data_IF_831174004424
#
_entry.id   IF_831174004424
#
_cell.length_a   1.000
_cell.length_b   1.000
_cell.length_c   1.000
_cell.angle_alpha   90.00
_cell.angle_beta   90.00
_cell.angle_gamma   90.00
#
_symmetry.space_group_name_H-M   'P 1'
#
loop_
_entity.id
_entity.type
_entity.pdbx_description
1 polymer ?
#
# COMPACT_ATOMS: atom_id res chain seq x y z
N UNK A 1 -10.15 -16.19 34.05
CA UNK A 1 -11.51 -15.46 33.68
C UNK A 1 -11.47 -14.19 34.11
N UNK A 2 -11.48 -13.62 32.90
CA UNK A 2 -11.38 -12.12 32.92
C UNK A 2 -13.19 -11.83 33.67
N UNK A 3 -13.21 -10.69 34.77
CA UNK A 3 -14.83 -10.46 35.01
C UNK A 3 -15.14 -9.45 34.18
N UNK A 4 -16.53 -9.27 33.94
CA UNK A 4 -17.14 -8.50 32.85
C UNK A 4 -17.49 -7.36 33.15
N UNK A 5 -16.27 -6.40 33.71
CA UNK A 5 -16.90 -5.43 34.72
C UNK A 5 -15.91 -3.92 34.45
N UNK A 6 -14.95 -3.68 33.28
CA UNK A 6 -14.30 -2.58 33.01
C UNK A 6 -13.72 -2.70 31.59
N UNK A 7 -14.70 -2.35 30.57
CA UNK A 7 -14.38 -1.91 29.32
C UNK A 7 -13.17 -0.44 29.18
N UNK A 8 -12.34 -0.98 28.74
CA UNK A 8 -11.31 0.09 28.58
C UNK A 8 -11.47 0.54 27.77
N UNK A 9 -11.08 1.72 27.56
CA UNK A 9 -11.47 2.88 26.23
C UNK A 9 -9.73 2.87 25.61
N UNK A 10 -9.67 3.50 24.14
CA UNK A 10 -8.67 3.63 24.10
C UNK A 10 -9.09 4.61 22.45
N UNK A 11 -8.14 5.27 21.76
CA UNK A 11 -7.95 6.58 20.99
C UNK A 11 -6.95 5.94 19.64
N UNK A 12 -7.42 5.84 18.56
CA UNK A 12 -6.09 5.78 17.58
C UNK A 12 -6.03 6.78 16.90
N UNK A 13 -4.95 7.09 17.09
CA UNK A 13 -4.32 8.11 16.15
C UNK A 13 -3.25 7.80 15.12
N UNK A 14 -3.51 8.00 13.98
CA UNK A 14 -2.62 7.36 12.75
C UNK A 14 -1.95 8.88 12.16
N UNK A 15 -0.86 9.07 12.02
CA UNK A 15 -0.14 9.36 10.94
C UNK A 15 -0.17 8.74 9.72
N UNK A 16 -1.13 8.97 8.83
CA UNK A 16 -1.80 8.55 8.14
C UNK A 16 -0.74 8.54 6.83
N UNK A 17 0.02 9.92 6.17
CA UNK A 17 1.08 10.40 5.46
C UNK A 17 2.53 9.55 5.63
N UNK A 18 2.97 9.48 7.10
CA UNK A 18 4.16 8.84 6.95
C UNK A 18 3.66 7.06 7.00
N UNK A 19 2.64 6.87 7.45
CA UNK A 19 2.30 5.11 6.86
C UNK A 19 1.60 4.80 5.36
N UNK A 20 1.20 6.00 4.93
CA UNK A 20 1.35 5.64 3.58
C UNK A 20 2.32 5.73 2.46
N UNK A 21 3.91 6.54 2.97
CA UNK A 21 4.99 6.61 1.92
C UNK A 21 5.33 5.72 2.55
N UNK A 22 5.10 4.95 3.40
CA UNK A 22 5.98 3.88 4.14
C UNK A 22 5.61 2.54 3.58
N UNK A 23 4.40 2.36 3.31
CA UNK A 23 4.02 1.27 2.29
C UNK A 23 3.65 1.17 1.13
N UNK A 24 4.06 2.58 0.51
CA UNK A 24 3.59 3.01 -0.66
C UNK A 24 5.22 2.12 -1.39
N UNK A 25 6.29 2.86 -0.37
CA UNK A 25 7.76 2.43 -0.71
C UNK A 25 8.02 0.98 -0.67
N UNK A 26 7.58 0.53 0.49
CA UNK A 26 7.86 -1.01 0.75
C UNK A 26 7.63 -2.22 -0.28
N UNK A 27 6.19 -1.83 -0.10
CA UNK A 27 5.09 -2.52 -1.25
C UNK A 27 4.37 -1.50 -2.14
N UNK A 28 5.09 -1.12 -3.31
CA UNK A 28 4.52 -0.58 -4.38
C UNK A 28 3.60 -1.30 -5.44
N UNK A 29 3.66 -2.88 -4.76
CA UNK A 29 2.82 -3.63 -5.62
C UNK A 29 1.13 -3.35 -5.29
N UNK A 30 1.36 -2.75 -4.09
CA UNK A 30 -0.40 -2.58 -3.06
C UNK A 30 -0.83 -1.28 -3.76
N UNK A 31 -2.01 -1.25 -3.77
CA UNK A 31 -2.69 -0.03 -3.35
C UNK A 31 -2.60 0.06 -1.78
N UNK A 32 -1.40 1.49 -1.86
CA UNK A 32 -1.35 1.47 -0.20
C UNK A 32 -2.23 2.53 0.37
N UNK A 33 -2.96 3.49 -0.12
CA UNK A 33 -4.12 4.06 0.72
C UNK A 33 -5.29 2.50 0.85
N UNK A 34 -5.88 2.13 -0.24
CA UNK A 34 -6.79 1.19 0.24
C UNK A 34 -6.09 0.14 0.96
N UNK A 35 -5.18 -0.21 0.92
CA UNK A 35 -4.87 -1.63 1.94
C UNK A 35 -4.32 -0.83 3.44
N UNK A 36 -4.23 0.25 3.83
CA UNK A 36 -4.11 1.10 4.61
C UNK A 36 -5.57 1.17 5.62
N UNK A 37 -6.21 1.52 4.95
CA UNK A 37 -7.64 1.44 5.27
C UNK A 37 -8.16 -0.16 5.84
N UNK A 38 -7.88 -0.83 4.71
CA UNK A 38 -8.24 -2.02 5.43
C UNK A 38 -7.16 -2.95 6.49
N UNK A 39 -5.97 -2.51 6.70
CA UNK A 39 -5.27 -2.87 7.83
C UNK A 39 -5.67 -2.00 8.79
N UNK A 40 -6.17 -0.62 8.99
CA UNK A 40 -6.31 0.06 9.89
C UNK A 40 -7.72 -0.35 10.75
N UNK A 41 -8.50 -0.88 9.87
CA UNK A 41 -10.09 -2.06 10.38
C UNK A 41 -9.36 -3.14 11.06
N UNK A 42 -8.71 -4.21 10.51
CA UNK A 42 -8.11 -5.41 11.29
C UNK A 42 -7.33 -4.88 12.74
N UNK A 43 -6.28 -3.36 12.79
CA UNK A 43 -6.00 -3.00 13.89
C UNK A 43 -7.42 -3.07 14.80
N UNK A 44 -8.02 -2.22 14.76
CA UNK A 44 -8.94 -2.20 15.29
C UNK A 44 -9.47 -3.32 16.37
N UNK A 45 -9.72 -4.45 15.44
CA UNK A 45 -10.54 -5.72 16.20
C UNK A 45 -9.21 -6.37 16.77
N UNK A 46 -8.14 -5.96 16.28
CA UNK A 46 -6.57 -6.64 16.97
C UNK A 46 -6.46 -6.08 18.53
N UNK A 47 -6.59 -4.68 18.38
CA UNK A 47 -6.85 -3.92 19.76
C UNK A 47 -7.61 -4.47 20.85
N UNK A 48 -8.99 -4.90 20.59
CA UNK A 48 -9.67 -5.27 21.01
C UNK A 48 -10.01 -6.93 21.63
N UNK A 49 -9.19 -7.41 20.76
CA UNK A 49 -9.07 -8.76 21.25
C UNK A 49 -7.86 -9.42 21.96
N UNK A 50 -6.93 -8.72 21.35
CA UNK A 50 -5.49 -8.96 22.07
C UNK A 50 -5.10 -8.40 23.43
N UNK A 51 -5.58 -6.85 23.77
CA UNK A 51 -5.25 -6.11 24.62
C UNK A 51 -6.61 -5.54 25.71
N UNK A 52 -7.56 -6.23 24.72
CA UNK A 52 -8.97 -5.73 25.90
C UNK A 52 -9.73 -3.87 25.77
N UNK A 53 -8.52 -3.43 24.88
CA UNK A 53 -8.87 -1.78 24.95
C UNK A 53 -10.37 -1.41 23.39
N UNK A 54 -11.46 -1.17 23.45
CA UNK A 54 -12.60 -0.65 22.87
C UNK A 54 -12.21 0.58 22.24
N UNK A 55 -11.69 1.08 21.05
CA UNK A 55 -11.81 1.88 20.12
C UNK A 55 -12.75 2.73 19.63
N UNK A 56 -12.57 4.13 20.20
CA UNK A 56 -14.15 4.58 20.95
C UNK A 56 -13.77 5.99 20.01
N UNK A 57 -12.24 6.39 19.59
CA UNK A 57 -12.19 7.82 18.69
C UNK A 57 -11.08 6.80 18.17
N UNK A 58 -10.75 7.32 16.79
CA UNK A 58 -9.98 7.19 15.84
C UNK A 58 -9.87 7.96 15.00
N UNK A 59 -8.74 8.27 14.77
CA UNK A 59 -8.22 9.75 13.27
C UNK A 59 -7.27 9.18 12.37
N UNK A 60 -6.99 9.64 11.85
CA UNK A 60 -6.08 9.91 10.30
C UNK A 60 -5.76 11.70 9.73
N UNK A 61 -4.35 11.52 9.96
CA UNK A 61 -3.87 12.97 10.00
C UNK A 61 -3.20 12.97 8.55
N UNK A 62 -3.21 13.56 7.37
CA UNK A 62 -2.31 13.31 6.46
C UNK A 62 -3.04 14.81 5.90
N UNK A 63 -1.87 15.36 4.85
CA UNK A 63 -2.13 16.10 3.26
C UNK A 63 -2.77 15.33 2.33
N UNK A 64 -3.89 14.82 2.60
CA UNK A 64 -4.82 14.08 1.34
C UNK A 64 -4.49 14.39 0.26
N UNK A 65 -4.54 15.15 -0.26
CA UNK A 65 -3.92 15.94 -1.60
C UNK A 65 -2.71 16.07 -2.04
N UNK A 66 -1.55 15.57 -1.46
CA UNK A 66 -0.66 15.24 -1.41
C UNK A 66 -0.45 13.90 -2.46
N UNK A 67 -1.25 13.09 -2.67
CA UNK A 67 -1.05 11.68 -3.69
C UNK A 67 -2.62 11.07 -3.95
N UNK A 68 -2.86 11.11 -5.11
CA UNK A 68 -4.04 10.37 -5.37
C UNK A 68 -4.99 9.31 -4.49
N UNK A 69 -4.05 8.24 -4.64
CA UNK A 69 -4.49 7.21 -3.31
C UNK A 69 -4.80 7.92 -2.11
N UNK A 70 -4.15 8.52 -1.31
CA UNK A 70 -4.85 9.53 -0.41
C UNK A 70 -5.98 10.18 -0.25
N UNK A 71 -6.32 10.87 -1.51
CA UNK A 71 -7.44 11.41 -1.87
C UNK A 71 -8.63 10.87 -1.76
N UNK A 72 -8.85 9.27 -2.45
CA UNK A 72 -9.79 8.51 -2.55
C UNK A 72 -9.81 7.59 -1.47
N UNK A 73 -9.59 7.55 -0.57
CA UNK A 73 -9.64 6.82 0.76
C UNK A 73 -10.17 6.90 1.72
N UNK A 74 -10.60 8.67 1.57
CA UNK A 74 -11.32 9.40 3.04
C UNK A 74 -12.96 9.64 2.93
N UNK A 75 -13.17 8.62 2.27
CA UNK A 75 -14.87 7.71 2.75
C UNK A 75 -14.59 6.47 3.26
N UNK A 76 -13.30 5.74 2.39
CA UNK A 76 -13.48 4.42 3.09
C UNK A 76 -12.84 4.86 4.47
N UNK A 77 -12.41 4.95 4.95
CA UNK A 77 -11.87 5.55 6.47
C UNK A 77 -13.08 5.90 6.78
N UNK A 78 -13.92 6.78 6.87
CA UNK A 78 -14.81 7.00 7.81
C UNK A 78 -16.08 5.60 7.76
N UNK A 79 -15.98 5.35 6.57
CA UNK A 79 -17.13 3.43 6.99
C UNK A 79 -16.04 2.91 7.83
N UNK A 80 -14.70 2.51 7.86
CA UNK A 80 -13.88 2.11 8.93
C UNK A 80 -13.71 2.33 10.06
N UNK A 81 -14.49 3.78 10.66
CA UNK A 81 -14.68 4.15 12.02
C UNK A 81 -13.71 5.12 12.05
N UNK A 82 -12.56 5.18 11.33
CA UNK A 82 -11.83 6.76 11.38
C UNK A 82 -11.88 8.02 10.83
N UNK A 83 -11.95 9.53 11.34
CA UNK A 83 -12.33 10.67 11.04
C UNK A 83 -11.04 11.20 10.82
N UNK A 84 -11.27 11.19 8.98
CA UNK A 84 -9.54 12.11 8.37
C UNK A 84 -9.47 13.46 8.52
N UNK A 85 -8.72 13.72 8.85
CA UNK A 85 -8.11 15.33 9.72
C UNK A 85 -7.09 15.50 8.64
N UNK A 86 -7.80 16.37 7.91
CA UNK A 86 -7.09 16.88 6.58
C UNK A 86 -6.47 18.24 6.97
N UNK A 87 -5.14 18.22 6.67
CA UNK A 87 -3.66 19.35 7.18
C UNK A 87 -3.31 19.67 5.61
N UNK A 88 -3.63 21.02 4.75
CA UNK A 88 -3.01 21.79 4.05
C UNK A 88 -1.58 21.98 4.26
N UNK A 89 -0.05 21.25 3.63
CA UNK A 89 0.93 21.41 4.44
C UNK A 89 1.81 21.59 2.98
N UNK A 90 2.71 23.12 3.14
CA UNK A 90 3.41 23.28 2.29
C UNK A 90 4.57 21.99 2.36
N UNK A 91 4.87 21.61 1.18
CA UNK A 91 6.14 21.00 1.05
C UNK A 91 6.98 21.38 1.74
N UNK A 92 7.53 20.21 3.02
CA UNK A 92 8.70 20.34 3.97
C UNK A 92 8.37 20.49 5.75
N UNK A 93 6.59 20.84 5.94
CA UNK A 93 6.02 21.29 6.62
C UNK A 93 5.50 20.22 7.87
N UNK A 94 5.86 19.58 8.87
CA UNK A 94 5.82 18.92 9.79
C UNK A 94 4.16 18.98 10.34
N UNK A 95 3.32 18.98 9.60
CA UNK A 95 1.71 19.74 10.10
C UNK A 95 1.40 18.67 10.93
N UNK A 96 1.39 17.67 10.10
CA UNK A 96 0.30 16.46 10.68
C UNK A 96 0.42 15.45 11.85
N UNK A 97 1.99 15.49 12.31
CA UNK A 97 2.31 15.16 13.57
C UNK A 97 2.71 16.23 14.43
N UNK A 98 2.10 17.13 14.27
CA UNK A 98 2.06 18.33 15.63
C UNK A 98 0.50 18.25 15.87
N UNK A 99 -0.55 18.17 14.81
CA UNK A 99 -1.67 18.29 15.32
C UNK A 99 -2.44 17.29 15.59
N UNK A 100 -1.76 15.78 15.29
CA UNK A 100 -2.17 14.95 16.34
C UNK A 100 -1.42 14.89 17.49
N UNK A 101 0.38 15.61 17.56
CA UNK A 101 0.33 15.33 18.79
C UNK A 101 -0.48 16.51 19.65
N UNK A 102 -1.15 17.20 19.12
CA UNK A 102 -1.86 18.42 20.30
C UNK A 102 -3.31 17.26 20.45
N UNK A 103 -4.06 17.36 19.74
CA UNK A 103 -5.08 15.84 19.44
C UNK A 103 -4.79 14.90 20.87
N UNK A 104 -3.91 14.37 21.07
CA UNK A 104 -3.04 13.00 21.65
C UNK A 104 -2.98 13.85 23.07
N UNK A 105 -2.79 15.43 23.28
CA UNK A 105 -2.76 15.48 24.79
C UNK A 105 -4.04 16.05 25.14
N UNK A 106 -4.94 16.79 24.46
CA UNK A 106 -6.12 16.96 24.20
C UNK A 106 -7.08 16.20 24.84
N UNK A 107 -6.64 14.69 24.38
CA UNK A 107 -7.20 13.41 24.90
C UNK A 107 -6.95 13.07 26.66
N UNK A 108 -5.25 13.43 26.12
CA UNK A 108 -5.38 12.67 27.56
C UNK A 108 -5.42 13.60 28.52
N UNK A 109 -5.10 15.17 28.67
CA UNK A 109 -5.93 15.87 29.50
C UNK A 109 -7.69 16.37 29.16
N UNK A 110 -8.52 15.86 28.92
CA UNK A 110 -9.68 16.18 28.81
C UNK A 110 -10.60 14.44 28.55
N UNK A 111 -10.29 13.78 28.07
CA UNK A 111 -10.83 12.24 28.09
C UNK A 111 -9.92 11.04 29.34
N UNK A 112 -10.74 11.65 30.52
CA UNK A 112 -10.19 10.40 31.40
C UNK A 112 -10.83 8.80 31.18
N UNK A 113 -11.77 8.98 30.71
CA UNK A 113 -12.83 7.61 30.18
C UNK A 113 -11.29 6.78 29.07
N UNK A 114 -10.40 7.56 28.23
CA UNK A 114 -9.72 7.15 27.19
C UNK A 114 -8.25 6.84 28.34
N UNK A 115 -8.11 5.22 28.24
CA UNK A 115 -6.58 4.69 29.35
C UNK A 115 -5.84 4.30 28.78
N UNK A 116 -5.74 3.89 26.83
CA UNK A 116 -4.78 3.71 26.15
C UNK A 116 -4.75 5.06 25.12
N UNK A 117 -3.72 5.20 24.33
CA UNK A 117 -3.94 5.78 23.26
C UNK A 117 -2.74 5.30 22.53
N UNK A 118 -3.16 4.75 21.24
CA UNK A 118 -2.49 3.80 20.34
C UNK A 118 -2.14 4.58 18.90
N UNK A 119 -0.38 5.06 19.01
CA UNK A 119 -0.12 5.67 17.88
C UNK A 119 0.22 5.34 17.01
N UNK A 120 -0.36 5.25 15.55
CA UNK A 120 0.14 4.57 14.74
C UNK A 120 1.38 5.48 13.66
N UNK A 121 2.46 5.35 14.13
CA UNK A 121 3.86 5.94 13.56
C UNK A 121 5.15 5.69 14.14
N UNK A 122 6.24 5.75 13.05
CA UNK A 122 7.17 5.30 13.09
C UNK A 122 8.30 6.02 13.16
N UNK A 123 8.17 7.00 13.18
CA UNK A 123 9.14 8.09 13.52
C UNK A 123 9.78 8.56 15.09
N UNK A 124 10.79 8.88 15.22
CA UNK A 124 11.33 9.38 16.61
C UNK A 124 11.06 10.73 17.12
N UNK A 125 10.24 11.51 15.98
CA UNK A 125 9.75 12.67 16.33
C UNK A 125 8.36 12.71 17.12
N UNK A 126 7.32 11.54 17.51
CA UNK A 126 6.60 11.14 18.25
C UNK A 126 7.44 10.95 19.91
N UNK A 127 8.37 10.85 20.35
CA UNK A 127 9.25 10.45 21.39
C UNK A 127 8.70 10.90 22.63
N UNK A 128 8.60 12.72 22.03
CA UNK A 128 8.33 13.78 23.04
C UNK A 128 6.64 13.08 23.95
N UNK A 129 5.62 13.20 22.59
CA UNK A 129 4.41 12.94 22.98
C UNK A 129 4.09 11.82 23.73
N UNK A 130 4.97 10.60 23.31
CA UNK A 130 4.66 9.37 23.89
C UNK A 130 5.12 9.54 25.24
N UNK A 131 6.39 10.40 25.64
CA UNK A 131 6.81 10.38 27.13
C UNK A 131 5.91 11.15 27.67
N UNK A 132 5.27 12.05 27.11
CA UNK A 132 3.67 13.07 27.90
C UNK A 132 2.53 12.10 28.40
N UNK A 133 1.95 11.39 27.48
CA UNK A 133 0.78 10.21 27.53
C UNK A 133 1.65 9.39 28.71
N UNK A 134 2.71 8.88 28.51
CA UNK A 134 3.19 8.15 30.08
C UNK A 134 3.31 8.72 31.32
N UNK A 135 3.93 10.30 31.02
CA UNK A 135 3.40 10.76 31.99
C UNK A 135 2.12 10.98 32.57
N UNK A 136 1.30 10.81 32.19
CA UNK A 136 0.04 11.37 32.72
C UNK A 136 -0.64 10.00 33.26
N UNK A 137 0.24 8.72 33.31
CA UNK A 137 -0.32 7.33 33.69
C UNK A 137 -0.84 6.88 32.89
N UNK A 138 -1.21 7.42 31.34
CA UNK A 138 -1.56 6.00 30.30
C UNK A 138 -0.97 5.39 29.69
N UNK A 139 -1.45 4.52 28.97
CA UNK A 139 -0.70 3.37 28.49
C UNK A 139 -0.69 3.83 26.91
N UNK A 140 0.54 3.54 26.08
CA UNK A 140 0.90 3.69 25.08
C UNK A 140 0.50 2.62 24.29
N UNK A 141 0.29 1.98 23.30
CA UNK A 141 0.26 1.27 22.16
C UNK A 141 1.29 1.71 20.66
N UNK A 142 2.53 1.55 20.38
CA UNK A 142 2.91 1.79 19.48
C UNK A 142 2.44 0.55 18.09
N UNK A 143 2.10 1.89 17.38
CA UNK A 143 1.54 0.56 15.48
C UNK A 143 3.11 1.37 14.40
N UNK A 144 3.31 0.95 13.85
CA UNK A 144 4.54 1.12 12.91
C UNK A 144 4.76 -0.27 11.88
N UNK A 145 5.29 -0.55 10.63
CA UNK A 145 6.29 -1.01 9.96
C UNK A 145 7.24 -1.59 10.56
N UNK A 146 7.66 -2.88 10.91
CA UNK A 146 9.17 -3.30 10.86
C UNK A 146 10.57 -2.48 10.62
N UNK A 147 10.40 -1.86 9.35
CA UNK A 147 11.07 -1.28 8.30
C UNK A 147 11.25 0.25 8.70
N UNK A 148 10.11 0.68 9.18
CA UNK A 148 10.14 2.04 9.38
C UNK A 148 10.04 2.48 10.98
N UNK A 149 10.54 1.86 12.35
CA UNK A 149 10.29 1.99 13.32
C UNK A 149 11.54 1.99 13.80
N UNK A 150 11.35 3.19 14.56
CA UNK A 150 12.44 3.76 15.24
C UNK A 150 13.19 2.99 16.75
N UNK A 151 14.57 2.75 16.89
CA UNK A 151 15.05 2.17 18.02
C UNK A 151 14.42 2.90 19.39
N UNK A 152 14.56 3.95 19.50
CA UNK A 152 14.22 4.62 20.08
C UNK A 152 12.73 4.46 21.02
N UNK A 153 12.00 4.40 19.94
CA UNK A 153 10.23 4.29 20.27
C UNK A 153 10.06 3.38 20.90
N UNK A 154 10.94 2.03 20.33
CA UNK A 154 10.92 0.75 21.24
C UNK A 154 11.08 0.55 22.26
N UNK A 155 12.42 1.00 22.84
CA UNK A 155 13.12 1.35 24.21
C UNK A 155 12.26 2.18 24.99
N UNK A 156 11.41 3.46 24.24
CA UNK A 156 10.37 3.78 25.16
C UNK A 156 9.02 3.04 25.67
N UNK A 157 8.56 2.80 24.43
CA UNK A 157 7.27 1.85 24.69
C UNK A 157 7.04 0.36 25.19
N UNK A 158 8.47 0.19 25.27
CA UNK A 158 8.77 -1.52 25.77
C UNK A 158 7.80 -2.57 24.49
N UNK A 159 8.89 -3.60 24.00
CA UNK A 159 8.36 -4.60 23.10
C UNK A 159 6.46 -4.90 23.08
N UNK A 160 6.32 -5.14 24.56
CA UNK A 160 4.90 -6.13 24.63
C UNK A 160 3.42 -4.55 24.16
N UNK A 161 4.12 -3.63 24.11
CA UNK A 161 3.48 -2.40 23.87
C UNK A 161 3.33 -2.18 22.25
N UNK A 162 3.75 -2.96 21.49
CA UNK A 162 4.35 -2.69 20.12
C UNK A 162 3.78 -3.59 19.06
N UNK A 163 2.71 -2.85 18.17
CA UNK A 163 1.53 -3.92 17.03
C UNK A 163 2.96 -3.57 15.99
N UNK A 164 3.27 -4.74 15.46
CA UNK A 164 3.91 -4.44 14.16
C UNK A 164 2.58 -4.56 12.94
N UNK A 165 2.91 -3.43 11.75
CA UNK A 165 1.84 -3.49 11.24
C UNK A 165 1.45 -4.86 10.26
N UNK A 166 3.05 -4.85 9.53
CA UNK A 166 3.32 -5.78 8.78
C UNK A 166 2.75 -7.25 8.99
N UNK A 167 2.42 -7.53 10.26
CA UNK A 167 1.50 -8.92 10.69
C UNK A 167 0.11 -8.74 10.16
N UNK A 168 -0.42 -7.69 9.76
CA UNK A 168 -1.73 -7.23 9.89
C UNK A 168 -1.82 -7.59 8.05
N UNK A 169 -0.73 -7.17 7.23
CA UNK A 169 -0.81 -7.08 5.71
C UNK A 169 -0.84 -8.41 5.42
N UNK A 170 -1.65 -8.51 3.88
CA UNK A 170 -1.85 -9.42 3.30
C UNK A 170 -0.28 -10.50 3.10
N UNK A 171 -0.31 -11.77 3.41
CA UNK A 171 1.01 -12.53 3.49
C UNK A 171 0.65 -12.74 1.95
N UNK A 172 2.07 -12.20 1.13
CA UNK A 172 2.69 -12.81 -0.01
C UNK A 172 2.63 -13.95 -0.27
N UNK A 173 2.05 -14.09 -1.29
CA UNK A 173 2.28 -15.75 -1.83
C UNK A 173 3.57 -15.69 -2.18
N UNK A 174 4.62 -15.67 -1.10
CA UNK A 174 5.53 -16.14 -1.45
C UNK A 174 6.31 -17.63 -1.46
N UNK A 175 6.04 -18.23 -2.63
CA UNK A 175 6.43 -19.63 -2.82
C UNK A 175 8.13 -19.58 -2.42
N UNK A 176 8.33 -20.75 -0.95
CA UNK A 176 9.64 -20.58 -0.60
C UNK A 176 10.12 -21.41 -1.41
N UNK A 177 11.57 -21.24 -2.61
CA UNK A 177 12.27 -21.84 -2.89
C UNK A 177 13.36 -21.30 -3.02
N UNK A 178 14.26 -21.44 -1.71
CA UNK A 178 15.70 -21.32 -1.71
C UNK A 178 16.62 -21.97 -2.61
N UNK A 179 16.88 -21.76 -3.85
CA UNK A 179 17.99 -22.35 -4.60
C UNK A 179 18.42 -21.42 -6.01
N UNK A 180 19.65 -21.31 -6.10
CA UNK A 180 20.10 -19.93 -7.03
C UNK A 180 19.59 -19.75 -8.02
N UNK A 181 19.45 -18.37 -8.55
CA UNK A 181 19.21 -17.74 -9.82
C UNK A 181 19.20 -18.99 -11.46
N UNK A 182 18.09 -19.09 -11.75
CA UNK A 182 18.30 -19.61 -12.98
C UNK A 182 17.14 -18.72 -13.62
N UNK A 183 16.98 -18.50 -15.05
CA UNK A 183 15.98 -18.00 -15.90
C UNK A 183 14.73 -18.95 -15.36
N UNK A 184 13.53 -18.29 -14.88
CA UNK A 184 12.53 -18.97 -14.33
C UNK A 184 11.47 -19.20 -15.92
N UNK A 185 10.85 -20.00 -16.55
CA UNK A 185 10.02 -19.81 -17.57
C UNK A 185 8.77 -19.11 -16.44
N UNK A 186 8.23 -17.91 -17.40
CA UNK A 186 7.37 -17.17 -16.91
C UNK A 186 6.12 -18.26 -17.29
N UNK A 187 5.49 -18.69 -16.14
CA UNK A 187 4.15 -19.03 -16.30
C UNK A 187 2.56 -18.20 -16.79
N UNK A 188 2.67 -18.43 -18.07
CA UNK A 188 1.36 -17.85 -18.47
C UNK A 188 -0.04 -18.52 -18.61
N UNK A 189 -0.02 -19.80 -17.62
CA UNK A 189 -0.75 -20.20 -17.41
C UNK A 189 -1.40 -21.67 -18.73
N UNK A 190 -2.23 -22.56 -18.30
CA UNK A 190 -2.66 -23.01 -18.91
C UNK A 190 -3.02 -22.76 -20.90
N UNK A 191 -2.57 -23.48 -21.72
CA UNK A 191 -2.71 -22.93 -23.38
C UNK A 191 -4.27 -22.95 -23.78
N UNK A 192 -5.36 -23.74 -22.66
CA UNK A 192 -6.97 -23.45 -23.02
C UNK A 192 -7.21 -22.31 -22.72
N UNK A 193 -6.24 -20.97 -21.77
CA UNK A 193 -6.73 -20.17 -21.85
C UNK A 193 -6.80 -18.48 -22.81
N UNK A 194 -5.90 -19.81 -24.31
CA UNK A 194 -5.40 -18.85 -25.45
C UNK A 194 -6.48 -18.82 -26.07
N UNK A 195 -7.76 -19.77 -26.25
CA UNK A 195 -8.92 -19.98 -26.98
C UNK A 195 -9.44 -18.46 -26.83
N UNK A 196 -9.59 -17.33 -26.30
CA UNK A 196 -10.33 -16.32 -26.38
C UNK A 196 -9.75 -15.24 -27.47
N UNK A 197 -10.64 -14.97 -28.62
CA UNK A 197 -9.58 -13.75 -28.93
C UNK A 197 -9.78 -12.49 -28.36
N UNK A 198 -9.01 -11.59 -28.86
CA UNK A 198 -8.26 -10.28 -28.22
C UNK A 198 -9.39 -9.74 -28.79
N UNK A 199 -9.65 -8.18 -27.91
CA UNK A 199 -10.17 -7.22 -28.22
C UNK A 199 -9.76 -6.13 -28.98
N UNK A 200 -10.03 -5.01 -29.54
CA UNK A 200 -9.67 -3.96 -30.37
C UNK A 200 -8.62 -3.11 -29.01
N UNK A 201 -8.55 -2.68 -27.77
CA UNK A 201 -8.17 -2.12 -26.69
C UNK A 201 -6.85 -3.01 -26.33
N UNK A 202 -7.20 -4.47 -26.27
CA UNK A 202 -6.24 -5.30 -25.83
C UNK A 202 -5.14 -5.29 -27.14
N UNK A 203 -5.48 -5.19 -28.43
CA UNK A 203 -4.71 -5.31 -29.43
C UNK A 203 -3.74 -3.92 -29.35
N UNK A 204 -4.63 -2.66 -29.09
CA UNK A 204 -3.81 -1.51 -28.99
C UNK A 204 -3.08 -1.34 -27.88
N UNK A 205 -3.27 -2.30 -26.64
CA UNK A 205 -1.96 -1.88 -25.66
C UNK A 205 -1.08 -3.47 -25.89
N UNK A 206 -1.20 -4.31 -26.69
CA UNK A 206 -0.64 -5.45 -27.12
C UNK A 206 0.82 -4.85 -28.12
N UNK A 207 0.35 -4.07 -29.09
CA UNK A 207 0.89 -3.40 -29.69
C UNK A 207 1.81 -2.53 -29.40
N UNK A 208 1.43 -1.33 -28.54
CA UNK A 208 2.61 -0.43 -27.98
C UNK A 208 3.23 -1.49 -26.92
N UNK A 209 2.74 -2.09 -26.08
CA UNK A 209 3.68 -3.24 -25.37
C UNK A 209 5.13 -3.88 -26.18
N UNK A 210 4.34 -4.34 -27.38
CA UNK A 210 5.51 -4.62 -28.44
C UNK A 210 6.42 -4.39 -29.16
N UNK A 211 6.16 -2.70 -29.41
CA UNK A 211 6.64 -1.56 -29.82
C UNK A 211 8.05 -1.34 -29.03
N UNK A 212 7.51 -1.12 -27.62
CA UNK A 212 8.57 -0.47 -26.67
C UNK A 212 8.87 -1.37 -26.42
N UNK A 213 8.90 -3.09 -26.67
CA UNK A 213 10.05 -4.18 -26.17
C UNK A 213 10.61 -4.21 -27.34
N UNK A 214 10.56 -3.87 -28.55
CA UNK A 214 11.33 -4.20 -29.74
C UNK A 214 12.62 -2.84 -29.80
N UNK A 215 11.80 -1.31 -29.67
CA UNK A 215 13.08 -0.40 -29.48
C UNK A 215 14.05 -0.55 -28.97
N UNK A 216 14.04 -1.42 -27.72
CA UNK A 216 15.04 -1.05 -26.72
C UNK A 216 15.97 -2.43 -26.36
N UNK A 217 15.76 -3.59 -27.09
CA UNK A 217 16.20 -5.14 -26.77
C UNK A 217 16.18 -5.38 -25.08
N UNK A 218 14.90 -4.50 -24.39
CA UNK A 218 14.98 -4.88 -23.08
C UNK A 218 13.53 -5.17 -22.56
N UNK A 219 13.23 -5.54 -21.30
CA UNK A 219 12.64 -5.50 -20.72
C UNK A 219 11.61 -4.17 -20.43
N UNK A 220 10.04 -4.22 -21.24
CA UNK A 220 9.09 -3.06 -20.72
C UNK A 220 8.80 -2.81 -19.90
N UNK A 221 9.33 -1.48 -18.94
CA UNK A 221 8.87 -1.31 -17.36
C UNK A 221 7.79 -1.12 -17.32
N UNK A 222 6.45 -1.40 -16.67
CA UNK A 222 5.27 -1.18 -16.31
C UNK A 222 5.07 0.38 -14.99
N UNK A 223 5.91 0.46 -14.82
CA UNK A 223 6.14 2.47 -13.89
C UNK A 223 6.44 3.29 -15.29
N UNK A 224 7.47 2.97 -15.70
CA UNK A 224 7.54 4.06 -16.94
C UNK A 224 6.20 4.01 -18.32
N UNK A 225 5.92 2.38 -18.13
CA UNK A 225 4.87 2.32 -19.20
C UNK A 225 4.05 3.42 -19.25
N UNK A 226 3.29 3.77 -17.65
CA UNK A 226 2.26 4.23 -17.44
C UNK A 226 2.77 5.68 -17.28
N UNK A 227 3.36 5.97 -16.93
CA UNK A 227 4.42 7.83 -16.69
C UNK A 227 4.59 8.50 -18.07
N UNK A 228 5.63 7.85 -18.92
CA UNK A 228 6.28 8.29 -19.80
C UNK A 228 5.60 7.54 -21.84
N UNK A 229 4.97 6.35 -21.67
CA UNK A 229 4.21 5.79 -23.21
C UNK A 229 3.25 6.51 -23.09
N UNK A 230 1.88 5.64 -22.17
CA UNK A 230 0.64 5.96 -22.06
C UNK A 230 0.23 7.62 -22.17
N UNK A 231 0.49 8.36 -22.18
CA UNK A 231 0.29 9.78 -21.80
C UNK A 231 0.80 10.13 -23.54
N UNK A 232 1.85 9.67 -23.95
CA UNK A 232 2.11 9.89 -25.29
C UNK A 232 1.55 8.89 -26.58
N UNK A 233 1.30 8.10 -26.13
CA UNK A 233 0.82 6.71 -27.32
C UNK A 233 -0.85 7.44 -27.85
N UNK A 234 -0.66 8.10 -28.88
CA UNK A 234 -2.39 8.13 -29.81
C UNK A 234 -2.69 6.96 -29.48
N UNK A 235 -2.78 5.98 -29.28
CA UNK A 235 -3.51 5.15 -29.37
C UNK A 235 -4.32 4.74 -27.65
N UNK A 236 -3.69 5.07 -27.17
CA UNK A 236 -4.09 5.14 -25.63
C UNK A 236 -4.59 5.91 -24.85
N UNK A 237 -4.47 6.99 -25.65
CA UNK A 237 -4.84 8.46 -24.57
C UNK A 237 -6.08 8.27 -24.48
N UNK A 238 -7.55 7.88 -25.47
CA UNK A 238 -8.27 7.81 -24.95
C UNK A 238 -8.97 6.74 -23.81
N UNK A 239 -8.01 6.32 -23.54
CA UNK A 239 -8.30 5.17 -22.04
C UNK A 239 -7.93 5.82 -20.77
N UNK A 240 -8.83 5.71 -19.81
CA UNK A 240 -7.99 6.25 -18.66
C UNK A 240 -7.03 5.18 -18.24
N UNK A 241 -6.26 5.56 -17.05
CA UNK A 241 -5.60 4.28 -16.42
C UNK A 241 -6.22 3.32 -15.80
N UNK A 242 -7.14 3.59 -15.53
CA UNK A 242 -8.56 2.57 -14.84
C UNK A 242 -8.85 1.45 -16.02
N UNK A 243 -9.05 1.91 -17.18
CA UNK A 243 -9.34 1.23 -18.45
C UNK A 243 -8.19 0.36 -19.16
N UNK A 244 -7.05 0.99 -18.75
CA UNK A 244 -6.22 0.59 -19.37
C UNK A 244 -5.72 -0.69 -18.27
N UNK A 245 -5.65 -0.52 -16.87
CA UNK A 245 -5.42 -1.80 -15.60
C UNK A 245 -6.10 -2.63 -16.07
N UNK A 246 -7.35 -2.74 -16.57
CA UNK A 246 -8.18 -3.78 -17.00
C UNK A 246 -8.30 -4.14 -18.33
N UNK A 247 -7.62 -3.27 -19.20
CA UNK A 247 -7.29 -4.24 -20.61
C UNK A 247 -5.76 -5.12 -20.29
N UNK A 248 -5.16 -4.44 -19.51
CA UNK A 248 -3.80 -5.55 -18.58
C UNK A 248 -4.24 -6.84 -18.24
N UNK A 249 -5.78 -6.80 -17.25
CA UNK A 249 -5.92 -7.42 -16.62
C UNK A 249 -6.62 -8.70 -17.43
N UNK A 250 -7.30 -8.90 -18.38
CA UNK A 250 -7.70 -8.97 -19.12
C UNK A 250 -6.79 -9.79 -20.39
N UNK A 251 -6.24 -9.14 -20.83
CA UNK A 251 -4.60 -9.83 -21.36
C UNK A 251 -4.22 -10.38 -20.85
N UNK A 252 -3.98 -10.36 -19.19
CA UNK A 252 -3.25 -11.54 -18.17
C UNK A 252 -3.99 -12.92 -18.24
N UNK A 253 -5.60 -12.51 -18.34
CA UNK A 253 -6.42 -13.71 -18.09
C UNK A 253 -6.36 -14.55 -19.43
N UNK A 254 -5.65 -14.04 -20.33
CA UNK A 254 -5.77 -15.11 -21.42
C UNK A 254 -4.71 -15.43 -21.71
N UNK A 255 -3.41 -15.34 -20.89
CA UNK A 255 -1.96 -16.21 -21.19
C UNK A 255 -1.31 -14.86 -21.91
N UNK A 256 -1.63 -14.21 -22.51
CA UNK A 256 -1.23 -12.84 -23.37
C UNK A 256 0.17 -12.21 -22.91
N UNK A 257 0.65 -11.70 -21.92
CA UNK A 257 0.84 -11.08 -21.23
C UNK A 257 1.16 -11.55 -19.61
N UNK A 258 2.08 -11.37 -18.59
CA UNK A 258 2.01 -11.55 -17.41
C UNK A 258 3.17 -9.91 -16.59
N UNK A 259 2.62 -10.09 -15.93
CA UNK A 259 3.91 -8.72 -15.08
C UNK A 259 4.87 -9.87 -13.96
N UNK A 260 6.38 -9.80 -14.52
CA UNK A 260 7.02 -10.09 -13.27
C UNK A 260 7.67 -9.10 -12.64
N UNK A 261 8.37 -9.51 -11.70
CA UNK A 261 9.10 -8.55 -10.95
C UNK A 261 10.48 -9.03 -10.79
N UNK A 262 11.52 -7.96 -11.12
CA UNK A 262 12.85 -8.28 -11.65
C UNK A 262 13.35 -7.65 -10.55
N UNK A 263 14.36 -8.40 -9.47
CA UNK A 263 15.26 -7.81 -8.65
C UNK A 263 16.08 -6.50 -9.55
N UNK A 264 15.93 -5.28 -8.77
CA UNK A 264 17.22 -4.20 -9.43
C UNK A 264 17.43 -3.05 -8.12
N UNK A 265 18.51 -2.65 -8.55
CA UNK A 265 18.91 -1.68 -7.52
C UNK A 265 19.04 -0.36 -8.14
N UNK A 266 18.55 0.57 -6.92
CA UNK A 266 18.19 0.20 -5.10
C UNK A 266 17.31 -0.30 -4.91
N UNK A 267 15.55 -0.84 -5.83
CA UNK A 267 14.82 -1.41 -5.98
C UNK A 267 14.19 -2.36 -6.82
N UNK A 268 13.36 -3.38 -6.49
CA UNK A 268 13.00 -4.08 -7.91
C UNK A 268 12.02 -3.18 -8.61
N UNK A 269 11.83 -3.84 -9.74
CA UNK A 269 10.91 -3.05 -10.73
C UNK A 269 10.11 -4.05 -11.07
N UNK A 270 8.53 -3.95 -12.06
CA UNK A 270 8.24 -4.71 -12.42
C UNK A 270 8.17 -4.62 -14.09
N UNK A 271 7.87 -5.53 -14.88
CA UNK A 271 8.50 -5.83 -16.40
C UNK A 271 7.47 -6.75 -16.78
N UNK A 272 6.48 -6.29 -18.07
CA UNK A 272 5.96 -6.73 -19.01
C UNK A 272 7.01 -7.99 -19.10
N UNK A 273 6.30 -9.45 -19.55
CA UNK A 273 6.48 -10.62 -19.91
C UNK A 273 5.63 -10.75 -20.52
N UNK A 274 6.30 -10.77 -22.12
CA UNK A 274 4.89 -11.53 -23.26
C UNK A 274 5.24 -12.84 -23.91
N UNK A 275 4.06 -13.44 -23.71
CA UNK A 275 4.15 -14.75 -24.26
C UNK A 275 3.99 -14.58 -25.60
N UNK A 276 4.87 -14.91 -26.43
CA UNK A 276 5.68 -15.22 -28.01
C UNK A 276 5.15 -16.21 -28.70
N UNK A 277 4.31 -17.24 -27.35
CA UNK A 277 4.22 -18.74 -28.11
C UNK A 277 2.72 -18.11 -28.00
N UNK A 278 2.08 -17.17 -27.92
CA UNK A 278 0.74 -16.90 -28.02
C UNK A 278 0.35 -16.88 -29.62
N UNK A 279 -0.65 -17.65 -29.99
CA UNK A 279 -1.40 -16.64 -31.52
C UNK A 279 -1.41 -16.04 -31.73
N UNK A 280 -2.19 -14.94 -30.80
CA UNK A 280 -2.35 -13.10 -31.11
C UNK A 280 -1.10 -12.80 -31.34
N UNK A 281 0.03 -12.88 -30.37
CA UNK A 281 1.35 -12.18 -30.68
C UNK A 281 2.38 -12.59 -31.77
N UNK A 282 2.09 -13.74 -31.93
CA UNK A 282 3.05 -14.49 -33.59
C UNK A 282 1.99 -13.43 -34.40
N UNK A 283 0.71 -13.14 -34.76
CA UNK A 283 -0.39 -12.95 -35.59
C UNK A 283 0.63 -11.25 -35.66
N UNK A 284 0.36 -10.14 -34.71
CA UNK A 284 0.96 -9.14 -34.31
C UNK A 284 2.56 -8.96 -34.81
N UNK A 285 3.41 -9.59 -34.53
CA UNK A 285 4.92 -9.42 -34.95
C UNK A 285 4.74 -10.05 -36.12
N UNK A 286 4.41 -11.21 -37.05
CA UNK A 286 4.36 -11.03 -38.20
C UNK A 286 3.39 -10.29 -38.94
N UNK A 287 2.40 -9.33 -38.69
CA UNK A 287 2.13 -8.34 -39.06
C UNK A 287 3.63 -7.27 -39.28
N UNK A 288 3.87 -7.10 -38.66
CA UNK A 288 4.26 -6.02 -38.52
C UNK A 288 6.40 -6.03 -39.28
N UNK A 289 6.50 -7.58 -39.79
CA UNK A 289 7.60 -7.50 -40.13
C UNK A 289 7.58 -7.85 -41.78
N UNK A 290 6.30 -7.27 -42.24
CA UNK A 290 5.89 -7.15 -43.78
C UNK A 290 5.83 -5.77 -44.07
#
# INVERSE_FOLDING_TARGET
MVQPNDLQFCSILVDFENLFFSLKNYRPDLTAGQELVHLLDKLRYKIQEEYGYLPIMNRTYADYQKDYEMADVQGDLQLAGFEPHFIHSKPSKNSADILLSIDAMEMVVLREDINCLVICAGDSDYLPIIRRILQYGKQVLLCAFSFNMSGDLKRQVGEPNIIRLNSLLPKSRLVNTGLGFQDEEVDFGPEEMWLFEIDNDEERLLRVVLQEHARHEREVWVGPFFRDIVPNEAELQHLSRFEIQNVIDRLKGKGVIRVRKVPGKPHPYSVFSINFNHPCVREIVMAAEV
#
